data_IF_009026766359
#
_entry.id   IF_009026766359
#
_cell.length_a   1.000
_cell.length_b   1.000
_cell.length_c   1.000
_cell.angle_alpha   90.00
_cell.angle_beta   90.00
_cell.angle_gamma   90.00
#
_symmetry.space_group_name_H-M   'P 1'
#
loop_
_entity.id
_entity.type
_entity.pdbx_description
1 polymer ?
#
# COMPACT_ATOMS: atom_id res chain seq x y z
N UNK A 1 18.89 -3.70 -4.54
CA UNK A 1 17.77 -5.21 -3.86
C UNK A 1 16.67 -4.92 -4.64
N UNK A 2 16.18 -5.78 -5.60
CA UNK A 2 14.86 -5.78 -6.61
C UNK A 2 13.43 -6.04 -5.68
N UNK A 3 12.35 -5.34 -6.04
CA UNK A 3 11.33 -5.88 -5.28
C UNK A 3 10.76 -7.07 -6.21
N UNK A 4 9.71 -7.90 -5.51
CA UNK A 4 9.15 -8.67 -6.27
C UNK A 4 7.86 -7.98 -6.64
N UNK A 5 7.29 -9.16 -7.72
CA UNK A 5 6.42 -7.92 -8.29
C UNK A 5 4.91 -7.86 -7.39
N UNK A 6 4.62 -9.21 -6.40
CA UNK A 6 3.79 -9.22 -5.56
C UNK A 6 4.43 -7.92 -4.11
N UNK A 7 5.27 -7.35 -4.43
CA UNK A 7 6.02 -6.51 -3.63
C UNK A 7 5.62 -5.41 -3.81
N UNK A 8 5.68 -5.19 -5.32
CA UNK A 8 5.70 -3.84 -6.37
C UNK A 8 4.34 -3.72 -6.23
N UNK A 9 3.46 -4.38 -6.11
CA UNK A 9 2.01 -4.27 -5.67
C UNK A 9 1.18 -3.72 -4.66
N UNK A 10 1.64 -4.55 -3.10
CA UNK A 10 1.87 -4.07 -2.15
C UNK A 10 1.87 -2.88 -2.00
N UNK A 11 3.23 -2.27 -2.20
CA UNK A 11 3.88 -0.73 -2.16
C UNK A 11 3.33 -0.04 -2.61
N UNK A 12 2.56 -0.26 -4.02
CA UNK A 12 1.38 0.40 -4.32
C UNK A 12 0.29 0.93 -3.67
N UNK A 13 -0.22 -0.03 -3.43
CA UNK A 13 -1.41 -0.20 -2.86
C UNK A 13 -1.80 0.53 -1.53
N UNK A 14 -0.13 0.54 -0.64
CA UNK A 14 0.10 1.40 0.47
C UNK A 14 0.27 2.93 0.26
N UNK A 15 0.30 3.32 -1.08
CA UNK A 15 0.93 4.58 -0.97
C UNK A 15 -0.16 5.08 -1.69
N UNK A 16 -1.09 4.44 -2.47
CA UNK A 16 -2.25 4.67 -3.06
C UNK A 16 -3.54 4.68 -1.85
N UNK A 17 -3.31 4.80 -0.81
CA UNK A 17 -3.98 4.44 0.61
C UNK A 17 -4.30 5.70 0.91
N UNK A 18 -5.63 6.31 1.19
CA UNK A 18 -6.07 7.66 1.85
C UNK A 18 -5.11 7.94 3.03
N UNK A 19 -4.77 9.41 3.39
CA UNK A 19 -3.90 9.35 4.28
C UNK A 19 -2.46 9.38 4.28
N UNK A 20 -1.86 7.94 2.88
CA UNK A 20 -0.62 7.82 3.35
C UNK A 20 0.33 8.41 2.55
N UNK A 21 0.98 9.47 2.91
CA UNK A 21 2.02 10.19 2.85
C UNK A 21 3.05 9.25 2.65
N UNK A 22 4.10 10.04 1.79
CA UNK A 22 5.90 9.43 1.97
C UNK A 22 6.19 9.28 3.50
N UNK A 23 5.69 10.15 4.05
CA UNK A 23 6.02 9.91 5.96
C UNK A 23 5.62 8.87 6.41
N UNK A 24 4.10 9.04 6.48
CA UNK A 24 3.37 7.90 6.84
C UNK A 24 3.81 6.52 6.25
N UNK A 25 3.87 6.46 5.49
CA UNK A 25 4.65 5.29 4.10
C UNK A 25 5.83 4.81 5.37
N UNK A 26 6.76 5.85 4.93
CA UNK A 26 7.89 5.04 5.77
C UNK A 26 8.08 4.58 7.22
N UNK A 27 7.10 5.54 7.79
CA UNK A 27 6.87 5.08 9.24
C UNK A 27 6.13 3.70 9.23
N UNK A 28 5.37 3.07 8.23
CA UNK A 28 4.44 1.95 8.58
C UNK A 28 5.61 1.09 8.13
N UNK A 29 6.28 1.07 6.98
CA UNK A 29 6.92 0.03 6.52
C UNK A 29 8.00 -0.32 7.70
N UNK A 30 8.46 0.68 8.33
CA UNK A 30 9.83 0.26 9.61
C UNK A 30 8.61 -0.21 10.59
N UNK A 31 7.67 0.16 10.83
CA UNK A 31 6.77 -0.62 11.84
C UNK A 31 6.45 -1.96 11.98
N UNK A 32 5.62 -2.34 10.62
CA UNK A 32 5.58 -3.77 10.15
C UNK A 32 6.70 -4.58 9.67
N UNK A 33 7.67 -4.09 9.19
CA UNK A 33 8.50 -5.02 8.54
C UNK A 33 7.95 -4.84 7.37
N UNK A 34 6.83 -4.00 6.51
CA UNK A 34 7.00 -4.35 5.13
C UNK A 34 5.50 -3.41 4.86
N UNK A 35 4.85 -3.85 3.22
CA UNK A 35 4.06 -3.06 2.87
C UNK A 35 2.83 -4.22 2.90
N UNK A 36 3.10 -5.29 3.01
CA UNK A 36 1.53 -6.30 3.39
C UNK A 36 1.28 -6.60 4.52
N UNK A 37 2.19 -6.29 5.15
CA UNK A 37 2.30 -6.34 6.97
C UNK A 37 1.53 -5.60 7.30
N UNK A 38 1.83 -4.12 6.97
CA UNK A 38 1.19 -2.93 6.81
C UNK A 38 -0.42 -2.79 6.35
N UNK A 39 -0.11 -2.60 5.34
CA UNK A 39 -1.90 -2.85 4.49
C UNK A 39 -2.63 -3.63 5.32
N UNK A 40 -2.27 -5.42 6.62
CA UNK A 40 -3.13 -6.14 7.13
C UNK A 40 -3.53 -5.38 8.05
N UNK A 41 -2.52 -4.37 8.89
CA UNK A 41 -2.69 -3.34 10.49
C UNK A 41 -3.59 -1.99 9.81
N UNK A 42 -3.66 -1.66 8.42
CA UNK A 42 -4.28 -0.48 8.40
C UNK A 42 -5.73 -0.15 8.65
N UNK A 43 -6.14 -1.23 8.36
CA UNK A 43 -8.23 -1.02 8.96
C UNK A 43 -8.27 -0.91 10.24
N UNK A 44 -7.45 -1.76 11.00
CA UNK A 44 -7.54 -1.39 12.53
C UNK A 44 -6.67 -0.61 12.78
N UNK A 45 -6.09 0.06 12.46
CA UNK A 45 -5.28 1.24 12.99
C UNK A 45 -6.05 2.54 12.70
N UNK A 46 -6.70 2.42 11.41
CA UNK A 46 -7.75 3.76 11.18
C UNK A 46 -8.35 3.67 12.20
N UNK A 47 -9.73 2.84 11.89
CA UNK A 47 -10.91 2.31 12.72
C UNK A 47 -10.48 3.63 14.40
N UNK A 48 -9.59 2.67 15.17
CA UNK A 48 -9.06 3.63 16.42
C UNK A 48 -8.91 5.07 16.49
N UNK A 49 -8.74 5.53 15.25
CA UNK A 49 -8.80 7.08 15.24
C UNK A 49 -10.03 7.61 14.40
N UNK A 50 -11.22 7.07 14.53
CA UNK A 50 -12.24 7.42 14.31
C UNK A 50 -12.69 6.98 12.76
N UNK A 51 -12.25 7.00 11.85
CA UNK A 51 -12.34 6.23 10.79
C UNK A 51 -11.38 5.24 10.02
N UNK A 52 -12.11 4.18 9.57
CA UNK A 52 -11.76 2.94 9.08
C UNK A 52 -11.23 3.47 7.42
N UNK A 53 -10.12 3.09 7.18
CA UNK A 53 -9.65 3.03 5.41
C UNK A 53 -9.32 1.89 5.09
N UNK A 54 -9.54 1.65 3.98
CA UNK A 54 -9.65 0.18 3.24
C UNK A 54 -8.37 0.81 2.24
N UNK A 55 -7.08 0.13 2.12
CA UNK A 55 -6.38 -0.15 0.71
C UNK A 55 -7.22 -0.39 -0.58
N UNK A 56 -6.16 -0.10 -1.46
CA UNK A 56 -6.89 0.00 -3.28
C UNK A 56 -6.61 -1.66 -2.87
N UNK A 57 -8.00 -2.43 -3.63
CA UNK A 57 -8.21 -4.06 -3.78
C UNK A 57 -6.26 -3.99 -4.74
N UNK A 58 -6.22 -6.03 -4.47
CA UNK A 58 -4.97 -5.63 -5.44
C UNK A 58 -4.89 -5.81 -7.00
N UNK A 59 -6.23 -6.11 -7.12
CA UNK A 59 -6.86 -6.18 -8.82
C UNK A 59 -6.22 -4.79 -9.59
N UNK A 60 -6.56 -3.35 -8.67
CA UNK A 60 -7.26 -2.27 -9.38
C UNK A 60 -5.40 -1.90 -9.23
N UNK A 61 -4.80 -2.41 -7.96
CA UNK A 61 -3.47 -1.85 -8.27
C UNK A 61 -2.73 -3.01 -9.64
N UNK A 62 -2.31 -4.08 -9.84
CA UNK A 62 -2.31 -4.75 -10.76
C UNK A 62 -2.78 -4.06 -12.25
N UNK A 63 -3.81 -3.69 -12.19
CA UNK A 63 -4.23 -2.71 -13.63
C UNK A 63 -3.71 -1.61 -13.74
N UNK A 64 -3.21 -0.94 -12.47
CA UNK A 64 -2.60 0.35 -12.81
C UNK A 64 -0.97 -0.05 -12.78
N UNK A 65 -0.67 -0.81 -12.49
CA UNK A 65 0.87 -1.30 -13.09
C UNK A 65 1.03 -1.89 -14.56
N UNK A 66 0.01 -2.70 -14.98
CA UNK A 66 -0.14 -2.89 -16.11
C UNK A 66 -0.20 -2.00 -17.13
N UNK A 67 -1.35 -1.02 -17.34
CA UNK A 67 -1.92 0.11 -17.75
C UNK A 67 -0.30 1.43 -17.49
N UNK A 68 0.46 1.26 -16.54
CA UNK A 68 1.73 1.73 -16.93
C UNK A 68 2.79 1.59 -18.08
N UNK A 69 2.63 0.07 -17.79
CA UNK A 69 3.69 -0.73 -18.33
C UNK A 69 3.46 -0.37 -20.09
N UNK A 70 2.03 -0.31 -20.17
CA UNK A 70 1.70 -0.20 -21.79
C UNK A 70 1.95 1.18 -22.48
N UNK A 71 2.08 2.50 -21.59
CA UNK A 71 2.46 3.57 -22.22
C UNK A 71 3.81 4.00 -22.22
N UNK A 72 4.97 3.06 -22.44
CA UNK A 72 6.31 3.16 -22.67
C UNK A 72 6.80 2.70 -23.73
#
# INVERSE_FOLDING_TARGET
MQLTDAQRVDWLRLIRTEGVGPRTFRGLINRFGGAAAALAALPNLTARRGRRIEPPTRDAAEAEIAAAARSV
#
